data_IF_628920967124
#
_entry.id   IF_628920967124
#
_cell.length_a   1.000
_cell.length_b   1.000
_cell.length_c   1.000
_cell.angle_alpha   90.00
_cell.angle_beta   90.00
_cell.angle_gamma   90.00
#
_symmetry.space_group_name_H-M   'P 1'
#
loop_
_entity.id
_entity.type
_entity.pdbx_description
1 polymer ?
#
# COMPACT_ATOMS: atom_id res chain seq x y z
N UNK A 1 -30.64 -5.54 -4.62
CA UNK A 1 -29.34 -4.65 -4.05
C UNK A 1 -28.35 -6.12 -4.45
N UNK A 2 -27.32 -5.54 -5.93
CA UNK A 2 -26.39 -6.99 -5.71
C UNK A 2 -26.09 -6.82 -4.65
N UNK A 3 -25.68 -7.91 -4.29
CA UNK A 3 -24.35 -7.54 -3.54
C UNK A 3 -22.94 -7.69 -4.02
N UNK A 4 -22.09 -6.64 -4.04
CA UNK A 4 -20.96 -6.89 -4.79
C UNK A 4 -20.16 -7.99 -4.01
N UNK A 5 -19.95 -8.85 -4.63
CA UNK A 5 -18.57 -10.12 -4.50
C UNK A 5 -17.20 -9.60 -3.70
N UNK A 6 -17.51 -9.81 -2.69
CA UNK A 6 -15.99 -9.30 -1.80
C UNK A 6 -15.15 -10.56 -1.88
N UNK A 7 -13.18 -10.06 -2.57
CA UNK A 7 -12.74 -11.14 -2.68
C UNK A 7 -12.35 -10.72 -1.34
N UNK A 8 -11.10 -12.45 -0.75
CA UNK A 8 -10.28 -12.14 0.20
C UNK A 8 -9.80 -10.89 0.79
N UNK A 9 -8.59 -10.74 -0.31
CA UNK A 9 -7.57 -9.63 -0.44
C UNK A 9 -8.37 -8.59 0.48
N UNK A 10 -9.97 -8.27 0.10
CA UNK A 10 -10.55 -6.93 0.36
C UNK A 10 -10.81 -6.83 1.73
N UNK A 11 -10.82 -7.96 2.50
CA UNK A 11 -10.72 -8.23 3.63
C UNK A 11 -9.07 -7.99 4.50
N UNK A 12 -8.29 -8.54 3.87
CA UNK A 12 -6.97 -8.33 4.30
C UNK A 12 -7.02 -6.63 4.76
N UNK A 13 -6.85 -5.95 3.93
CA UNK A 13 -6.35 -4.38 4.05
C UNK A 13 -7.24 -4.02 6.14
N UNK A 14 -8.56 -3.96 6.35
CA UNK A 14 -8.87 -4.04 7.53
C UNK A 14 -8.40 -4.95 8.77
N UNK A 15 -7.96 -6.42 7.94
CA UNK A 15 -7.33 -7.26 9.09
C UNK A 15 -6.07 -6.89 9.35
N UNK A 16 -4.99 -6.12 8.52
CA UNK A 16 -3.62 -5.47 8.58
C UNK A 16 -3.82 -4.13 9.31
N UNK A 17 -4.65 -3.53 9.20
CA UNK A 17 -4.57 -1.82 9.47
C UNK A 17 -4.86 -2.38 11.42
N UNK A 18 -5.88 -3.14 11.92
CA UNK A 18 -6.17 -3.53 13.31
C UNK A 18 -7.32 -2.31 13.49
N UNK A 19 -7.73 -1.04 12.76
CA UNK A 19 -8.27 -0.70 13.57
C UNK A 19 -9.90 -0.49 13.43
N UNK A 20 -10.41 -1.15 12.86
CA UNK A 20 -11.46 -1.26 12.77
C UNK A 20 -12.02 -2.88 13.39
N UNK A 21 -13.12 -3.06 14.00
CA UNK A 21 -13.70 -4.29 14.57
C UNK A 21 -14.67 -5.12 13.04
N UNK A 22 -15.31 -6.33 13.60
CA UNK A 22 -15.62 -6.94 12.35
C UNK A 22 -17.43 -6.13 12.63
N UNK A 23 -17.55 -5.69 13.18
CA UNK A 23 -19.05 -4.87 12.89
C UNK A 23 -18.97 -3.76 12.21
N UNK A 24 -17.69 -2.80 12.46
CA UNK A 24 -17.39 -1.77 11.28
C UNK A 24 -17.12 -2.35 9.85
N UNK A 25 -16.11 -2.97 10.19
CA UNK A 25 -15.86 -4.03 8.80
C UNK A 25 -17.19 -4.47 8.07
N UNK A 26 -18.24 -5.02 9.00
CA UNK A 26 -19.35 -5.70 7.80
C UNK A 26 -20.12 -4.39 7.18
N UNK A 27 -20.50 -3.35 8.11
CA UNK A 27 -21.14 -2.38 7.47
C UNK A 27 -20.41 -1.60 6.20
N UNK A 28 -19.44 -1.21 6.57
CA UNK A 28 -17.94 -0.61 5.21
C UNK A 28 -18.09 -1.65 3.91
N UNK A 29 -18.04 -3.00 4.22
CA UNK A 29 -18.10 -3.57 3.07
C UNK A 29 -19.15 -4.43 2.51
N UNK A 30 -20.62 -3.79 3.12
CA UNK A 30 -21.53 -4.57 2.94
C UNK A 30 -21.85 -5.85 3.02
N UNK A 31 -21.12 -6.31 3.81
CA UNK A 31 -21.62 -7.71 4.05
C UNK A 31 -21.65 -8.42 5.30
N UNK A 32 -22.39 -9.71 6.13
CA UNK A 32 -22.56 -10.00 7.09
C UNK A 32 -21.55 -10.32 8.55
N UNK A 33 -21.88 -9.99 9.31
CA UNK A 33 -20.63 -10.27 10.39
C UNK A 33 -19.86 -11.53 10.63
N UNK A 34 -20.38 -12.42 10.77
CA UNK A 34 -20.74 -13.97 10.39
C UNK A 34 -19.08 -14.00 8.89
N UNK A 35 -19.48 -13.40 8.25
CA UNK A 35 -18.49 -13.71 6.95
C UNK A 35 -17.18 -12.76 7.19
N UNK A 36 -17.20 -12.08 7.95
CA UNK A 36 -16.03 -10.89 8.11
C UNK A 36 -15.25 -11.80 9.43
N UNK A 37 -15.99 -12.81 10.42
CA UNK A 37 -15.64 -13.57 11.42
C UNK A 37 -14.85 -15.17 10.59
N UNK A 38 -15.40 -15.70 9.64
CA UNK A 38 -15.03 -16.83 8.60
C UNK A 38 -13.77 -16.20 8.42
N UNK A 39 -13.80 -15.40 7.34
CA UNK A 39 -12.67 -14.22 6.54
C UNK A 39 -11.42 -13.77 7.37
N UNK A 40 -11.37 -13.39 8.74
CA UNK A 40 -10.68 -12.62 10.03
C UNK A 40 -9.77 -13.97 10.49
N UNK A 41 -10.68 -15.74 10.90
CA UNK A 41 -9.88 -17.12 10.95
C UNK A 41 -9.27 -17.37 10.03
N UNK A 42 -9.30 -17.30 8.76
CA UNK A 42 -8.77 -17.59 7.97
C UNK A 42 -7.38 -17.17 7.45
N UNK A 43 -7.53 -15.60 7.84
CA UNK A 43 -6.39 -14.68 7.51
C UNK A 43 -5.11 -14.81 8.68
N UNK A 44 -5.83 -15.37 10.17
CA UNK A 44 -4.98 -15.43 11.38
C UNK A 44 -4.11 -16.51 11.15
N UNK A 45 -4.64 -17.73 10.26
CA UNK A 45 -4.17 -19.02 10.17
C UNK A 45 -3.26 -18.77 9.25
N UNK A 46 -2.85 -17.42 8.08
CA UNK A 46 -1.80 -17.73 7.08
C UNK A 46 -0.86 -16.51 7.39
N UNK A 47 -1.77 -15.49 8.49
CA UNK A 47 -0.56 -14.42 8.19
C UNK A 47 0.62 -14.42 8.60
N UNK A 48 1.05 -15.39 9.17
CA UNK A 48 2.61 -15.77 9.33
C UNK A 48 3.14 -17.23 8.57
N UNK A 49 2.38 -17.17 7.70
CA UNK A 49 3.44 -17.98 6.19
C UNK A 49 4.24 -16.56 5.30
N UNK A 50 5.39 -17.30 5.18
CA UNK A 50 6.35 -16.74 4.16
C UNK A 50 5.41 -15.80 3.24
N UNK A 51 4.53 -16.47 2.25
CA UNK A 51 3.94 -16.13 1.34
C UNK A 51 3.20 -14.46 2.09
N UNK A 52 2.85 -14.65 3.31
CA UNK A 52 2.27 -12.86 3.12
C UNK A 52 2.90 -12.39 4.48
N UNK A 53 3.79 -12.63 5.00
CA UNK A 53 4.89 -12.33 5.35
C UNK A 53 5.84 -11.38 4.45
N UNK A 54 6.37 -11.79 3.67
CA UNK A 54 7.09 -11.15 2.38
C UNK A 54 6.00 -10.56 2.13
N UNK A 55 5.94 -9.58 2.40
CA UNK A 55 5.26 -8.67 1.65
C UNK A 55 5.97 -7.95 0.69
N UNK A 56 6.24 -8.24 -0.60
CA UNK A 56 6.12 -8.60 -2.28
C UNK A 56 4.63 -8.38 -2.22
N UNK A 57 4.34 -7.14 -1.58
CA UNK A 57 3.38 -5.97 -1.73
C UNK A 57 3.96 -5.58 -3.68
N UNK A 58 3.90 -6.57 -4.67
CA UNK A 58 3.96 -6.04 -5.84
C UNK A 58 2.49 -5.19 -5.78
N UNK A 59 2.86 -3.80 -5.52
CA UNK A 59 1.90 -2.98 -5.83
C UNK A 59 2.19 -2.40 -6.97
N UNK A 60 0.87 -3.52 -7.55
CA UNK A 60 0.47 -3.48 -8.91
C UNK A 60 -0.34 -1.92 -9.19
N UNK A 61 0.20 -0.68 -9.44
CA UNK A 61 -0.29 0.12 -9.67
C UNK A 61 -0.87 -0.08 -11.15
N UNK A 62 -2.66 -0.03 -11.37
CA UNK A 62 -2.78 0.37 -12.62
C UNK A 62 -2.44 1.02 -13.57
N UNK A 63 -2.22 0.70 -14.64
CA UNK A 63 -1.38 1.65 -15.50
C UNK A 63 -2.22 3.15 -15.81
N UNK A 64 -3.39 2.73 -15.94
CA UNK A 64 -4.82 3.87 -15.94
C UNK A 64 -5.09 5.07 -14.68
N UNK A 65 -4.80 4.36 -13.05
CA UNK A 65 -4.37 4.94 -12.08
C UNK A 65 -3.22 5.75 -12.07
N UNK A 66 -1.92 5.14 -12.48
CA UNK A 66 -1.23 5.62 -12.76
C UNK A 66 -0.92 7.05 -13.68
N UNK A 67 -1.49 6.70 -14.80
CA UNK A 67 -1.61 7.81 -15.11
C UNK A 67 -2.48 8.88 -14.84
N UNK A 68 -3.64 8.54 -14.52
CA UNK A 68 -4.50 9.87 -14.08
C UNK A 68 -3.79 9.97 -12.71
N UNK A 69 -2.80 10.30 -11.83
CA UNK A 69 -2.45 10.55 -10.94
C UNK A 69 -1.09 11.36 -11.92
N UNK A 70 -0.60 10.59 -12.87
CA UNK A 70 -0.02 11.92 -13.27
C UNK A 70 -0.17 12.84 -14.51
N UNK A 71 -1.32 12.91 -14.87
CA UNK A 71 -1.85 13.59 -15.81
C UNK A 71 -2.73 14.95 -14.76
N UNK A 72 -2.91 14.24 -13.43
CA UNK A 72 -3.62 15.28 -12.24
C UNK A 72 -2.31 15.95 -11.54
N UNK A 73 -1.14 16.36 -12.22
CA UNK A 73 0.00 16.05 -11.76
C UNK A 73 0.58 17.14 -12.79
N UNK A 74 0.94 16.87 -13.70
CA UNK A 74 1.37 17.28 -15.52
C UNK A 74 0.34 18.41 -15.82
N UNK A 75 0.45 19.45 -15.70
CA UNK A 75 0.00 20.28 -16.52
C UNK A 75 1.01 20.49 -18.02
N UNK A 76 0.57 19.64 -19.18
CA UNK A 76 0.60 19.62 -20.38
C UNK A 76 1.56 20.47 -20.89
N UNK A 77 2.54 19.88 -21.31
CA UNK A 77 3.48 20.18 -22.26
C UNK A 77 4.74 19.22 -23.06
N UNK A 78 4.61 18.72 -24.35
CA UNK A 78 5.33 18.08 -25.32
C UNK A 78 6.01 16.59 -24.84
N UNK A 79 5.70 15.50 -25.84
CA UNK A 79 5.89 14.24 -25.37
C UNK A 79 7.23 13.84 -25.67
N UNK A 80 8.47 14.68 -26.16
CA UNK A 80 9.92 14.41 -26.26
C UNK A 80 10.09 14.91 -24.72
N UNK A 81 9.31 15.56 -24.36
CA UNK A 81 9.74 16.21 -22.49
C UNK A 81 9.21 15.03 -21.24
N UNK A 82 8.43 14.13 -22.07
CA UNK A 82 8.03 13.00 -20.97
C UNK A 82 9.02 12.06 -20.36
N UNK A 83 9.77 11.60 -21.49
CA UNK A 83 10.74 11.03 -21.19
C UNK A 83 12.50 11.40 -20.30
N UNK A 84 12.13 12.45 -20.33
CA UNK A 84 13.60 13.58 -19.71
C UNK A 84 12.18 13.95 -18.39
N UNK A 85 11.61 13.90 -18.26
CA UNK A 85 10.38 14.41 -17.02
C UNK A 85 10.44 13.13 -16.03
N UNK A 86 10.23 12.09 -16.62
CA UNK A 86 10.20 11.00 -16.28
C UNK A 86 11.06 9.94 -15.53
N UNK A 87 12.37 10.81 -16.03
CA UNK A 87 14.14 10.26 -15.62
C UNK A 87 14.01 11.03 -14.75
N UNK A 88 13.56 12.34 -14.66
CA UNK A 88 13.93 13.48 -13.30
C UNK A 88 13.00 12.80 -12.38
N UNK A 89 11.88 12.74 -12.58
CA UNK A 89 11.16 12.30 -11.06
C UNK A 89 11.63 10.95 -10.50
N UNK A 90 11.45 10.10 -11.28
CA UNK A 90 12.87 8.86 -10.62
C UNK A 90 13.80 9.06 -9.95
N UNK A 91 14.48 10.21 -11.19
CA UNK A 91 15.92 10.21 -10.18
C UNK A 91 15.69 11.77 -8.61
N UNK A 92 14.53 12.31 -8.69
CA UNK A 92 14.21 12.66 -7.24
C UNK A 92 13.97 11.49 -6.29
N UNK A 93 12.70 11.00 -6.98
CA UNK A 93 12.28 10.21 -6.17
C UNK A 93 13.33 9.00 -5.52
N UNK A 94 14.61 8.88 -5.87
CA UNK A 94 15.54 7.68 -5.76
C UNK A 94 16.50 8.78 -4.52
N UNK A 95 16.62 10.35 -5.06
CA UNK A 95 17.82 11.35 -4.05
C UNK A 95 16.70 11.53 -2.63
N UNK A 96 15.42 11.74 -2.78
CA UNK A 96 14.25 11.38 -1.85
C UNK A 96 14.59 10.41 -0.69
N UNK A 97 14.69 8.58 -1.33
CA UNK A 97 14.82 7.81 -0.81
C UNK A 97 16.19 7.97 0.18
N UNK A 98 16.90 8.37 -0.70
CA UNK A 98 18.49 8.15 -0.11
C UNK A 98 18.96 8.94 0.86
N UNK A 99 18.28 10.29 0.76
CA UNK A 99 18.16 11.40 2.11
C UNK A 99 17.23 10.73 3.31
N UNK A 100 16.05 10.33 2.90
CA UNK A 100 15.43 9.61 4.37
C UNK A 100 16.19 8.41 4.65
N UNK A 101 16.85 7.64 4.56
CA UNK A 101 17.25 6.23 4.73
C UNK A 101 18.77 6.57 5.05
N UNK A 102 19.63 7.35 4.46
CA UNK A 102 20.81 8.12 5.34
C UNK A 102 20.57 9.12 6.51
N UNK A 103 19.42 9.85 6.85
CA UNK A 103 18.76 10.07 8.10
C UNK A 103 18.25 9.03 9.45
N UNK A 104 17.80 8.64 8.57
CA UNK A 104 17.37 6.86 9.50
C UNK A 104 18.83 6.00 9.94
N UNK A 105 19.42 6.07 9.12
CA UNK A 105 20.79 5.69 9.70
C UNK A 105 21.74 6.04 10.42
N UNK A 106 21.60 7.33 10.31
CA UNK A 106 22.65 8.50 11.52
C UNK A 106 21.85 8.42 12.70
N UNK A 107 20.26 8.11 12.56
CA UNK A 107 19.79 8.57 13.96
C UNK A 107 19.64 7.34 14.85
N UNK A 108 19.33 5.99 14.03
CA UNK A 108 19.81 4.85 14.59
C UNK A 108 21.37 4.28 15.42
N UNK A 109 22.27 5.19 14.65
CA UNK A 109 23.93 4.69 14.89
C UNK A 109 23.81 5.81 16.07
N UNK A 110 23.20 6.82 16.23
CA UNK A 110 23.24 8.06 17.37
C UNK A 110 22.77 7.32 18.84
N UNK A 111 21.57 6.35 18.46
CA UNK A 111 20.89 5.63 19.18
C UNK A 111 21.81 4.58 19.76
N UNK A 112 22.21 3.83 18.93
CA UNK A 112 23.10 2.83 19.61
C UNK A 112 24.73 3.25 20.03
N UNK A 113 25.08 4.25 19.97
CA UNK A 113 26.21 5.12 20.70
C UNK A 113 25.90 6.20 21.92
N UNK A 114 24.66 6.17 22.14
CA UNK A 114 24.32 7.02 23.29
C UNK A 114 23.42 6.04 24.35
N UNK A 115 23.73 4.93 24.02
CA UNK A 115 23.07 3.80 24.55
C UNK A 115 24.85 3.18 25.56
#
# INVERSE_FOLDING_TARGET
MSRVKKSFDDYIVYFKEGKLNDVSIAKEMRVSRANVGKMRRRWEEIKDAPEYITGAVKLTIREDTLKNIYFKHCKVGQARDLKSQFSMARSMLGLEFINLFSRYLELELKLIITK
#
